data_IF_015843981216
#
_entry.id   IF_015843981216
#
_cell.length_a   1.000
_cell.length_b   1.000
_cell.length_c   1.000
_cell.angle_alpha   90.00
_cell.angle_beta   90.00
_cell.angle_gamma   90.00
#
_symmetry.space_group_name_H-M   'P 1'
#
loop_
_entity.id
_entity.type
_entity.pdbx_description
1 polymer ?
#
# COMPACT_ATOMS: atom_id res chain seq x y z
N UNK A 1 4.45 -8.46 -26.44
CA UNK A 1 4.93 -7.42 -25.49
C UNK A 1 4.78 -6.02 -26.18
N UNK A 2 4.26 -5.32 -25.90
CA UNK A 2 3.75 -3.73 -25.85
C UNK A 2 3.88 -2.89 -24.93
N UNK A 3 5.00 -2.39 -24.79
CA UNK A 3 5.45 -1.76 -23.60
C UNK A 3 6.07 -0.68 -24.06
N UNK A 4 4.54 0.63 -24.11
CA UNK A 4 4.92 1.95 -24.59
C UNK A 4 4.84 2.98 -23.31
N UNK A 5 5.58 2.35 -22.12
CA UNK A 5 5.75 3.17 -20.73
C UNK A 5 7.59 3.15 -20.70
N UNK A 6 7.84 4.46 -20.63
CA UNK A 6 8.86 4.40 -20.44
C UNK A 6 9.66 3.92 -18.84
N UNK A 7 11.05 3.63 -18.55
CA UNK A 7 10.67 3.30 -17.39
C UNK A 7 11.11 4.11 -16.45
N UNK A 8 10.97 5.34 -16.85
CA UNK A 8 10.81 6.49 -15.56
C UNK A 8 9.10 6.65 -15.03
N UNK A 9 7.98 5.59 -16.07
CA UNK A 9 6.70 6.07 -15.24
C UNK A 9 6.06 4.79 -14.87
N UNK A 10 7.10 3.68 -14.70
CA UNK A 10 6.57 2.42 -14.29
C UNK A 10 6.60 2.46 -12.61
N UNK A 11 5.58 2.49 -12.07
CA UNK A 11 4.96 2.20 -10.74
C UNK A 11 4.73 0.60 -10.85
N UNK A 12 6.03 0.29 -9.86
CA UNK A 12 6.46 -1.36 -9.68
C UNK A 12 5.04 -2.35 -9.38
N UNK A 13 4.77 -1.95 -8.33
CA UNK A 13 3.62 -2.23 -7.37
C UNK A 13 2.01 -2.65 -8.79
N UNK A 14 2.21 -1.55 -9.85
CA UNK A 14 1.34 -1.86 -11.07
C UNK A 14 0.98 -2.75 -11.72
N UNK A 15 2.81 -2.77 -12.06
CA UNK A 15 3.19 -3.94 -12.75
C UNK A 15 3.36 -5.18 -12.27
N UNK A 16 3.45 -5.33 -11.07
CA UNK A 16 3.35 -6.73 -10.31
C UNK A 16 1.78 -6.81 -10.45
N UNK A 17 0.97 -6.36 -10.00
CA UNK A 17 -0.44 -6.54 -10.04
C UNK A 17 -1.10 -7.11 -10.89
N UNK A 18 -0.62 -6.36 -12.40
CA UNK A 18 -0.99 -6.77 -13.92
C UNK A 18 -0.10 -8.26 -14.49
N UNK A 19 0.91 -8.57 -13.54
CA UNK A 19 1.97 -10.12 -13.65
C UNK A 19 0.62 -10.78 -12.93
N UNK A 20 0.22 -11.02 -11.68
CA UNK A 20 -0.52 -11.63 -10.88
C UNK A 20 -2.00 -12.01 -11.44
N UNK A 21 -2.55 -10.41 -12.13
CA UNK A 21 -3.87 -11.00 -12.57
C UNK A 21 -3.69 -11.82 -13.46
N UNK A 22 -2.64 -12.11 -14.28
CA UNK A 22 -2.31 -12.66 -15.62
C UNK A 22 -1.66 -14.14 -15.37
N UNK A 23 -1.77 -14.12 -14.32
CA UNK A 23 -1.02 -15.77 -13.99
C UNK A 23 0.48 -16.18 -14.18
N UNK A 24 0.90 -14.63 -14.27
CA UNK A 24 2.05 -14.43 -14.83
C UNK A 24 3.52 -13.99 -13.57
N UNK A 25 2.62 -13.81 -12.03
CA UNK A 25 3.49 -13.40 -11.36
C UNK A 25 5.44 -13.74 -11.22
N UNK A 26 5.48 -14.57 -11.17
CA UNK A 26 6.77 -15.44 -11.57
C UNK A 26 7.94 -14.67 -12.11
N UNK A 27 7.24 -14.06 -13.12
CA UNK A 27 8.37 -13.02 -14.21
C UNK A 27 8.99 -11.89 -13.38
N UNK A 28 8.22 -11.30 -12.58
CA UNK A 28 8.75 -9.66 -11.41
C UNK A 28 9.45 -10.73 -10.46
N UNK A 29 10.36 -12.13 -10.62
CA UNK A 29 11.36 -12.20 -9.80
C UNK A 29 12.44 -11.74 -10.55
N UNK A 30 13.84 -11.37 -9.92
CA UNK A 30 15.32 -10.61 -10.25
C UNK A 30 15.56 -11.35 -11.06
N UNK A 31 15.94 -11.30 -12.20
CA UNK A 31 16.91 -11.63 -13.51
C UNK A 31 17.88 -12.22 -12.51
N UNK A 32 18.75 -11.43 -11.48
CA UNK A 32 19.81 -12.17 -11.31
C UNK A 32 20.21 -13.15 -10.49
N UNK A 33 18.57 -13.64 -9.72
CA UNK A 33 18.44 -14.60 -9.24
C UNK A 33 18.50 -16.10 -9.77
N UNK A 34 19.69 -16.59 -9.85
CA UNK A 34 19.68 -17.65 -10.97
C UNK A 34 19.02 -19.07 -10.62
N UNK A 35 19.01 -19.48 -9.88
CA UNK A 35 17.82 -21.11 -9.27
C UNK A 35 17.78 -20.30 -7.98
N UNK A 36 16.08 -20.11 -8.01
CA UNK A 36 15.30 -20.35 -6.51
C UNK A 36 13.46 -21.36 -6.53
N UNK A 37 13.93 -21.58 -5.08
CA UNK A 37 12.79 -22.20 -5.26
C UNK A 37 11.18 -21.27 -5.58
N UNK A 38 10.41 -21.81 -6.55
CA UNK A 38 9.52 -21.29 -6.90
C UNK A 38 7.93 -20.66 -6.26
N UNK A 39 8.11 -21.86 -5.38
CA UNK A 39 7.37 -21.24 -3.73
C UNK A 39 7.41 -20.47 -3.11
N UNK A 40 8.75 -20.38 -2.85
CA UNK A 40 9.10 -19.06 -1.74
C UNK A 40 8.97 -17.47 -2.46
N UNK A 41 9.38 -17.90 -4.08
CA UNK A 41 9.13 -16.26 -4.80
C UNK A 41 7.86 -16.29 -4.94
N UNK A 42 6.97 -17.06 -5.05
CA UNK A 42 5.41 -16.53 -5.14
C UNK A 42 5.11 -16.27 -3.92
N UNK A 43 5.21 -16.97 -3.04
CA UNK A 43 5.13 -16.43 -1.26
C UNK A 43 5.48 -14.45 -1.45
N UNK A 44 6.52 -14.77 -1.86
CA UNK A 44 7.40 -13.78 -1.10
C UNK A 44 6.83 -12.40 -1.89
N UNK A 45 6.28 -12.34 -3.24
CA UNK A 45 5.74 -11.89 -3.75
C UNK A 45 4.11 -11.72 -4.22
N UNK A 46 3.48 -12.10 -3.61
CA UNK A 46 1.78 -12.35 -2.91
C UNK A 46 2.05 -11.69 -1.82
N UNK A 47 2.94 -11.85 -0.75
CA UNK A 47 2.75 -11.12 0.42
C UNK A 47 3.22 -9.30 0.14
N UNK A 48 4.30 -9.99 -0.78
CA UNK A 48 4.53 -7.93 -1.14
C UNK A 48 3.45 -6.85 -1.76
N UNK A 49 2.63 -7.43 -2.64
CA UNK A 49 1.66 -7.56 -2.87
C UNK A 49 0.42 -6.68 -2.07
N UNK A 50 0.23 -8.01 -0.70
CA UNK A 50 -0.67 -7.54 -0.03
C UNK A 50 0.18 -6.37 1.30
N UNK A 51 1.38 -6.86 1.68
CA UNK A 51 1.83 -5.43 2.62
C UNK A 51 1.66 -3.76 1.52
N UNK A 52 1.42 -4.36 0.12
CA UNK A 52 1.24 -2.91 -0.58
C UNK A 52 0.31 -2.37 -1.14
N UNK A 53 -1.10 -3.09 -0.20
CA UNK A 53 -2.48 -2.63 -0.36
C UNK A 53 -3.04 -1.46 -0.31
N UNK A 54 -3.48 -0.56 -0.96
CA UNK A 54 -4.12 1.09 -0.83
C UNK A 54 -4.59 1.39 0.42
N UNK A 55 -5.38 0.02 0.91
CA UNK A 55 -5.95 0.17 2.30
C UNK A 55 -5.29 -0.26 3.04
N UNK A 56 -4.80 0.13 4.08
CA UNK A 56 -4.15 -0.29 5.57
C UNK A 56 -4.51 -1.09 6.27
N UNK A 57 -6.07 -1.48 6.03
CA UNK A 57 -6.50 -2.62 6.69
C UNK A 57 -6.95 -3.58 6.23
N UNK A 58 -6.64 -3.96 5.08
CA UNK A 58 -5.88 -4.94 4.58
C UNK A 58 -4.31 -5.59 4.33
N UNK A 59 -3.33 -4.80 4.99
CA UNK A 59 -2.52 -5.37 5.00
C UNK A 59 -2.53 -5.85 6.10
N UNK A 60 -1.49 -6.98 6.34
CA UNK A 60 -1.44 -8.01 7.52
C UNK A 60 -0.18 -7.33 8.44
N UNK A 61 -0.34 -7.56 9.88
CA UNK A 61 0.52 -7.08 10.77
C UNK A 61 1.80 -7.66 10.61
N UNK A 62 3.22 -7.02 10.83
CA UNK A 62 4.71 -7.27 11.05
C UNK A 62 4.81 -8.97 11.63
N UNK A 63 4.02 -9.57 12.62
CA UNK A 63 3.71 -10.90 13.10
C UNK A 63 3.57 -11.73 12.36
N UNK A 64 2.41 -11.42 11.37
CA UNK A 64 1.58 -11.56 10.72
C UNK A 64 3.00 -12.68 9.32
N UNK A 65 3.41 -11.16 8.74
CA UNK A 65 4.12 -11.22 7.63
C UNK A 65 5.50 -12.39 8.31
N UNK A 66 6.07 -12.14 9.45
CA UNK A 66 6.88 -13.07 9.67
C UNK A 66 7.03 -14.58 10.05
N UNK A 67 5.25 -14.44 10.16
CA UNK A 67 4.98 -16.15 10.49
C UNK A 67 4.92 -16.93 8.99
N UNK A 68 3.95 -15.87 7.87
CA UNK A 68 4.01 -16.82 6.96
C UNK A 68 5.65 -16.58 5.96
N UNK A 69 6.56 -15.85 6.03
CA UNK A 69 7.72 -16.30 5.72
C UNK A 69 8.17 -17.58 6.50
N UNK A 70 8.03 -17.33 7.68
CA UNK A 70 9.11 -18.52 8.28
C UNK A 70 8.01 -20.04 7.78
N UNK A 71 7.07 -20.12 7.31
CA UNK A 71 6.09 -21.18 6.95
C UNK A 71 5.18 -21.72 8.09
N UNK A 72 5.32 -21.03 9.33
CA UNK A 72 4.05 -21.27 10.41
C UNK A 72 2.70 -21.11 9.92
N UNK A 73 2.27 -20.41 9.07
CA UNK A 73 1.28 -19.86 8.81
C UNK A 73 1.03 -19.97 6.99
N UNK A 74 -0.47 -20.10 6.23
CA UNK A 74 -0.47 -20.44 5.09
C UNK A 74 -0.07 -19.02 4.25
N UNK A 75 -0.12 -19.41 3.23
CA UNK A 75 0.41 -18.71 2.35
C UNK A 75 -0.65 -17.31 2.24
N UNK A 76 -0.42 -15.65 1.89
CA UNK A 76 -1.50 -15.13 2.06
C UNK A 76 -2.40 -15.22 0.33
N UNK A 77 -3.38 -15.21 0.74
CA UNK A 77 -4.65 -15.07 -0.52
C UNK A 77 -5.03 -13.17 -0.98
N UNK A 78 -4.00 -13.56 -2.50
CA UNK A 78 -4.31 -11.94 -2.80
C UNK A 78 -5.36 -12.18 -4.35
N UNK A 79 -6.34 -11.61 -3.80
CA UNK A 79 -7.49 -11.44 -5.34
C UNK A 79 -6.65 -10.62 -6.44
N UNK A 80 -7.10 -11.23 -7.36
CA UNK A 80 -6.77 -11.43 -8.67
C UNK A 80 -7.17 -9.94 -9.59
N UNK A 81 -7.81 -9.57 -8.80
CA UNK A 81 -8.18 -7.49 -8.88
C UNK A 81 -7.42 -6.80 -8.68
N UNK A 82 -7.02 -5.46 -9.11
CA UNK A 82 -6.62 -4.86 -8.30
C UNK A 82 -7.50 -3.82 -7.73
N UNK A 83 -6.69 -3.72 -6.21
CA UNK A 83 -8.15 -2.86 -5.56
C UNK A 83 -8.21 -1.95 -5.37
N UNK A 84 -7.72 -1.15 -6.82
CA UNK A 84 -8.16 0.27 -7.05
C UNK A 84 -9.04 0.20 -8.06
N UNK A 85 -9.36 -0.68 -8.74
CA UNK A 85 -9.98 -1.17 -9.75
C UNK A 85 -11.84 -0.39 -9.12
N UNK A 86 -11.52 -0.84 -7.76
CA UNK A 86 -12.86 -0.68 -7.00
C UNK A 86 -13.30 0.99 -6.91
N UNK A 87 -12.01 1.69 -6.59
CA UNK A 87 -11.78 2.97 -6.18
C UNK A 87 -11.94 3.98 -7.59
N UNK A 88 -12.22 4.04 -8.67
CA UNK A 88 -12.31 4.62 -9.86
C UNK A 88 -13.33 5.38 -10.05
N UNK A 89 -14.39 5.33 -8.89
CA UNK A 89 -15.07 6.78 -9.20
C UNK A 89 -14.63 7.81 -8.01
N UNK A 90 -13.23 7.74 -7.06
CA UNK A 90 -12.67 8.97 -6.27
C UNK A 90 -11.37 9.82 -6.55
N UNK A 91 -10.96 8.98 -7.90
CA UNK A 91 -9.84 9.43 -8.28
C UNK A 91 -10.43 10.83 -9.44
N UNK A 92 -10.91 10.60 -10.14
CA UNK A 92 -11.91 11.99 -11.32
C UNK A 92 -11.97 12.86 -10.07
N UNK A 93 -12.47 12.68 -8.90
CA UNK A 93 -13.34 13.98 -8.01
C UNK A 93 -12.79 14.47 -7.62
N UNK A 94 -11.01 14.59 -6.67
CA UNK A 94 -10.25 14.81 -6.22
C UNK A 94 -9.28 16.07 -6.93
N UNK A 95 -9.01 16.28 -8.69
CA UNK A 95 -8.79 17.14 -9.35
C UNK A 95 -9.55 18.00 -9.50
N UNK A 96 -11.27 17.89 -9.59
CA UNK A 96 -11.96 18.44 -9.73
C UNK A 96 -11.92 19.90 -8.76
N UNK A 97 -11.63 20.07 -7.63
CA UNK A 97 -11.40 20.87 -6.03
C UNK A 97 -10.56 21.48 -6.48
N UNK A 98 -9.80 21.34 -7.25
CA UNK A 98 -8.58 22.58 -7.37
C UNK A 98 -8.23 23.61 -8.63
N UNK A 99 -9.38 23.06 -9.42
CA UNK A 99 -9.71 24.45 -10.98
C UNK A 99 -10.68 25.07 -10.32
N UNK A 100 -11.67 25.04 -9.38
CA UNK A 100 -12.79 25.41 -9.49
C UNK A 100 -13.04 26.24 -7.84
N UNK A 101 -12.24 26.44 -7.19
CA UNK A 101 -12.09 27.72 -6.09
C UNK A 101 -11.27 28.57 -6.73
N UNK A 102 -11.21 29.58 -7.44
CA UNK A 102 -11.09 30.62 -7.82
C UNK A 102 -12.22 31.81 -7.01
N UNK A 103 -12.17 32.17 -5.64
CA UNK A 103 -12.73 32.48 -4.40
C UNK A 103 -12.60 31.85 -3.26
N UNK A 104 -12.21 32.51 -1.77
CA UNK A 104 -11.64 31.74 -0.47
C UNK A 104 -13.35 31.38 0.15
N UNK A 105 -12.80 30.35 1.50
CA UNK A 105 -12.92 30.67 2.70
C UNK A 105 -12.17 29.31 3.41
N UNK A 106 -11.69 29.15 4.21
CA UNK A 106 -11.54 28.38 5.24
C UNK A 106 -11.05 27.43 5.63
N UNK A 107 -10.08 26.25 5.48
CA UNK A 107 -9.63 25.23 5.83
C UNK A 107 -9.66 25.33 7.54
N UNK A 108 -10.51 24.22 8.29
CA UNK A 108 -10.41 23.68 9.79
C UNK A 108 -9.02 22.57 9.60
N UNK A 109 -8.00 22.94 9.70
CA UNK A 109 -6.89 22.07 10.04
C UNK A 109 -6.26 22.46 11.50
N UNK A 110 -6.84 21.77 12.44
CA UNK A 110 -6.27 21.71 13.66
C UNK A 110 -4.94 22.75 14.24
N UNK A 111 -4.71 23.69 15.07
CA UNK A 111 -3.82 24.45 15.01
C UNK A 111 -2.78 23.92 15.64
N UNK A 112 -1.89 23.42 15.33
CA UNK A 112 -1.14 22.71 16.67
C UNK A 112 -0.70 23.57 17.54
N UNK A 113 -0.87 24.45 18.59
CA UNK A 113 0.20 24.97 19.24
C UNK A 113 1.63 24.69 20.03
N UNK A 114 2.39 24.98 19.53
CA UNK A 114 3.94 25.15 20.10
C UNK A 114 3.67 26.45 21.60
N UNK A 115 3.28 25.50 22.90
CA UNK A 115 3.77 26.88 23.95
C UNK A 115 4.74 26.58 24.26
N UNK A 116 5.69 27.19 24.53
CA UNK A 116 6.64 27.36 25.23
C UNK A 116 6.75 27.55 26.97
N UNK A 117 6.19 26.24 27.29
CA UNK A 117 6.29 26.15 29.23
C UNK A 117 5.93 24.56 29.23
N UNK A 118 6.73 23.85 29.72
CA UNK A 118 6.67 22.52 30.09
C UNK A 118 6.26 21.70 30.69
N UNK A 119 5.52 21.26 29.84
CA UNK A 119 4.09 20.42 30.68
C UNK A 119 3.93 19.50 29.06
N UNK A 120 4.36 18.52 29.38
CA UNK A 120 3.81 17.25 28.37
C UNK A 120 2.66 16.93 28.18
N UNK A 121 1.90 16.59 26.90
CA UNK A 121 0.40 16.24 27.64
C UNK A 121 0.01 14.90 27.50
N UNK A 122 1.37 13.95 27.57
CA UNK A 122 1.05 12.33 28.02
C UNK A 122 0.10 12.31 29.31
N UNK A 123 -0.47 13.25 30.05
CA UNK A 123 -1.14 13.18 31.20
C UNK A 123 -2.66 12.73 31.38
N UNK A 124 -2.69 12.48 30.49
CA UNK A 124 -4.61 12.23 29.95
C UNK A 124 -5.46 10.51 29.67
N UNK A 125 -4.41 9.77 30.77
CA UNK A 125 -4.21 8.68 30.40
C UNK A 125 -4.34 7.51 32.23
N UNK A 126 -4.99 8.50 32.91
CA UNK A 126 -5.54 7.65 34.40
C UNK A 126 -6.71 8.81 35.04
N UNK A 127 -7.66 8.05 34.68
CA UNK A 127 -8.24 7.20 35.53
C UNK A 127 -8.87 7.93 36.89
N UNK A 128 -9.99 7.40 37.08
CA UNK A 128 -10.98 7.11 38.36
C UNK A 128 -11.16 8.26 39.45
N UNK A 129 -12.36 7.84 39.65
CA UNK A 129 -13.69 8.38 40.62
C UNK A 129 -14.25 9.70 40.84
#
# INVERSE_FOLDING_TARGET
>A
VDTKRSPEELVLVDWVWELHSNGKLLQAADPRLNEYPVEEVGLVLELGLLCSHPHPEARPNMRQVVQMLAGDKPPPVVNSDPPWAADIPLMSKRFDDFNTTSHATTSSYGKRTITSDGTSPVALLVGRD
#
